data_IF_435144519160
#
_entry.id   IF_435144519160
#
_cell.length_a   1.000
_cell.length_b   1.000
_cell.length_c   1.000
_cell.angle_alpha   90.00
_cell.angle_beta   90.00
_cell.angle_gamma   90.00
#
_symmetry.space_group_name_H-M   'P 1'
#
loop_
_entity.id
_entity.type
_entity.pdbx_description
1 polymer ?
#
# COMPACT_ATOMS: atom_id res chain seq x y z
N UNK A 1 23.06 10.11 10.90
CA UNK A 1 22.05 10.76 9.97
C UNK A 1 20.84 10.65 10.11
N UNK A 2 20.07 12.01 10.41
CA UNK A 2 18.46 11.60 11.12
C UNK A 2 17.72 12.07 10.10
N UNK A 3 17.32 11.12 9.20
CA UNK A 3 16.71 11.03 8.28
C UNK A 3 15.09 12.28 8.28
N UNK A 4 14.94 13.14 9.05
CA UNK A 4 13.69 13.75 9.43
C UNK A 4 12.58 13.69 8.41
N UNK A 5 11.24 13.01 8.76
CA UNK A 5 10.17 13.36 8.39
C UNK A 5 10.02 14.60 7.50
N UNK A 6 10.27 15.15 6.71
CA UNK A 6 10.00 16.22 6.29
C UNK A 6 8.43 16.57 5.86
N UNK A 7 7.32 16.87 6.34
CA UNK A 7 5.67 17.04 5.85
C UNK A 7 5.91 17.85 5.46
N UNK A 8 6.30 18.87 4.73
CA UNK A 8 6.00 19.57 3.32
C UNK A 8 6.79 18.98 1.93
N UNK A 9 7.17 17.69 1.98
CA UNK A 9 7.82 17.04 0.42
C UNK A 9 6.64 15.87 0.75
N UNK A 10 5.91 16.47 -0.76
CA UNK A 10 4.73 15.65 -1.14
C UNK A 10 4.66 13.81 -1.25
N UNK A 11 5.37 13.38 -0.29
CA UNK A 11 5.30 12.16 0.21
C UNK A 11 4.09 11.17 -0.46
N UNK A 12 3.14 11.35 -1.59
CA UNK A 12 2.25 10.48 -2.01
C UNK A 12 2.56 10.17 -3.31
N UNK A 13 2.48 8.75 -3.27
CA UNK A 13 3.18 7.70 -4.23
C UNK A 13 2.47 7.40 -5.47
N UNK A 14 3.63 7.65 -6.68
CA UNK A 14 2.93 7.53 -7.87
C UNK A 14 2.19 6.42 -8.09
N UNK A 15 1.58 6.28 -9.40
CA UNK A 15 1.15 4.88 -9.66
C UNK A 15 2.00 3.57 -10.06
N UNK A 16 2.33 3.92 -10.15
CA UNK A 16 4.17 2.89 -10.76
C UNK A 16 4.22 2.24 -9.41
N UNK A 17 4.87 3.60 -8.52
CA UNK A 17 5.65 3.21 -7.51
C UNK A 17 4.32 2.38 -6.48
N UNK A 18 3.14 2.65 -6.35
CA UNK A 18 1.60 1.74 -5.74
C UNK A 18 1.76 0.48 -6.28
N UNK A 19 2.12 0.02 -7.84
CA UNK A 19 1.98 -0.86 -8.51
C UNK A 19 3.20 -1.72 -8.05
N UNK A 20 4.17 -0.93 -7.90
CA UNK A 20 5.62 -2.21 -7.26
C UNK A 20 5.66 -2.51 -6.08
N UNK A 21 4.76 -1.82 -4.87
CA UNK A 21 4.26 -1.74 -3.66
C UNK A 21 3.14 -3.40 -3.63
N UNK A 22 2.43 -2.96 -4.36
CA UNK A 22 2.03 -4.20 -4.55
C UNK A 22 2.20 -5.55 -4.79
N UNK A 23 2.93 -5.71 -5.95
CA UNK A 23 3.77 -6.66 -6.53
C UNK A 23 4.50 -7.47 -5.57
N UNK A 24 5.07 -6.81 -4.82
CA UNK A 24 5.81 -7.20 -3.65
C UNK A 24 5.36 -7.71 -2.82
N UNK A 25 4.33 -7.08 -2.04
CA UNK A 25 3.15 -7.69 -1.01
C UNK A 25 2.78 -8.95 -1.63
N UNK A 26 2.60 -8.93 -3.07
CA UNK A 26 1.90 -10.37 -3.40
C UNK A 26 2.73 -11.13 -3.68
N UNK A 27 3.94 -10.77 -3.81
CA UNK A 27 4.87 -11.63 -3.81
C UNK A 27 5.67 -12.72 -2.63
N UNK A 28 5.62 -11.53 -1.48
CA UNK A 28 6.47 -12.24 -0.22
C UNK A 28 4.83 -12.96 0.58
N UNK A 29 3.94 -12.48 0.41
CA UNK A 29 2.44 -12.54 1.56
C UNK A 29 1.33 -13.37 0.89
N UNK A 30 1.31 -13.39 -0.34
CA UNK A 30 0.43 -14.28 -0.99
C UNK A 30 -0.80 -13.80 -1.09
N UNK A 31 -1.95 -14.56 -0.51
CA UNK A 31 -3.02 -14.13 -0.27
C UNK A 31 -3.46 -13.39 0.72
N UNK A 32 -2.33 -13.03 1.96
CA UNK A 32 -2.06 -12.27 3.08
C UNK A 32 -1.88 -10.96 2.55
N UNK A 33 -1.46 -10.49 1.20
CA UNK A 33 -0.72 -9.09 0.98
C UNK A 33 -1.93 -7.55 0.92
N UNK A 34 -3.11 -8.02 0.38
CA UNK A 34 -4.15 -6.87 0.94
C UNK A 34 -4.06 -6.83 2.58
N UNK A 35 -4.54 -7.53 3.45
CA UNK A 35 -4.44 -7.15 4.74
C UNK A 35 -3.57 -6.99 5.52
N UNK A 36 -1.75 -6.85 4.93
CA UNK A 36 -0.61 -6.46 5.23
C UNK A 36 -0.87 -4.72 5.21
N UNK A 37 -1.07 -4.67 3.86
CA UNK A 37 -1.15 -3.42 3.09
C UNK A 37 -2.24 -2.41 4.27
N UNK A 38 -3.26 -3.09 4.36
CA UNK A 38 -4.53 -2.31 5.11
C UNK A 38 -3.84 -2.18 6.66
N UNK A 39 -3.07 -2.89 7.16
CA UNK A 39 -2.36 -2.82 8.70
C UNK A 39 -1.69 -1.62 8.40
N UNK A 40 -0.84 -1.48 7.46
CA UNK A 40 -0.10 -0.16 7.65
C UNK A 40 -0.64 1.37 7.37
N UNK A 41 -1.63 1.05 6.18
CA UNK A 41 -3.11 1.90 6.58
C UNK A 41 -3.51 2.48 7.74
N UNK A 42 -3.84 1.51 8.36
CA UNK A 42 -4.18 1.49 9.39
C UNK A 42 -3.33 2.26 10.62
N UNK A 43 -2.09 1.90 10.39
CA UNK A 43 -0.78 2.23 11.51
C UNK A 43 -1.01 3.66 10.91
N UNK A 44 -0.45 4.06 9.96
CA UNK A 44 -0.71 5.99 9.35
C UNK A 44 -1.42 6.29 9.82
N UNK A 45 -2.55 5.88 9.64
CA UNK A 45 -4.04 6.92 9.93
C UNK A 45 -3.76 7.48 11.43
N UNK A 46 -3.36 6.00 12.41
CA UNK A 46 -3.66 6.08 13.63
C UNK A 46 -2.48 6.77 14.23
N UNK A 47 -1.43 7.43 14.07
CA UNK A 47 0.01 7.96 13.65
C UNK A 47 -0.49 9.43 13.17
N UNK A 48 -1.65 9.77 12.83
CA UNK A 48 -1.84 11.33 11.94
C UNK A 48 -1.07 11.13 10.53
N UNK A 49 -0.12 10.30 9.91
CA UNK A 49 0.11 10.15 8.83
C UNK A 49 -1.38 9.77 8.09
N UNK A 50 -1.83 11.10 7.01
CA UNK A 50 -2.88 10.63 6.37
C UNK A 50 -2.33 10.07 4.81
N UNK A 51 -1.12 11.16 4.71
CA UNK A 51 -0.84 10.57 3.03
C UNK A 51 -0.65 9.19 2.71
N UNK A 52 0.09 8.72 4.04
CA UNK A 52 0.72 7.34 3.65
C UNK A 52 -0.40 6.20 4.28
N UNK A 53 -1.25 6.98 4.72
CA UNK A 53 -2.70 5.91 5.32
C UNK A 53 -3.44 6.13 3.88
N UNK A 54 -3.36 6.50 3.14
CA UNK A 54 -3.75 6.83 1.83
C UNK A 54 -3.41 6.42 0.50
N UNK A 55 -1.84 5.92 0.80
CA UNK A 55 -1.16 5.12 0.14
C UNK A 55 -1.47 3.79 0.03
N UNK A 56 -1.32 3.53 1.38
CA UNK A 56 -1.30 2.26 1.80
C UNK A 56 -3.15 1.27 1.31
N UNK A 57 -3.84 2.34 1.97
CA UNK A 57 -5.05 1.61 1.65
C UNK A 57 -5.26 1.36 -0.14
N UNK A 58 -4.85 2.24 -1.02
CA UNK A 58 -4.41 2.18 -2.14
C UNK A 58 -4.28 0.86 -2.62
N UNK A 59 -2.51 0.58 -2.25
CA UNK A 59 -1.53 -0.88 -2.22
C UNK A 59 -3.34 -1.95 -1.97
N UNK A 60 -3.48 -1.83 -1.11
CA UNK A 60 -4.78 -2.74 -0.37
C UNK A 60 -5.79 -2.69 -1.87
N UNK A 61 -6.15 -2.19 -2.18
CA UNK A 61 -7.62 -2.22 -3.03
C UNK A 61 -6.62 -2.37 -4.30
N UNK A 62 -5.59 -2.24 -4.97
CA UNK A 62 -5.13 -2.77 -6.07
C UNK A 62 -4.73 -4.50 -6.15
N UNK A 63 -4.20 -4.80 -4.67
CA UNK A 63 -3.75 -6.17 -4.44
C UNK A 63 -5.31 -7.17 -4.74
N UNK A 64 -6.54 -6.39 -3.58
CA UNK A 64 -7.78 -7.10 -3.88
C UNK A 64 -8.12 -7.39 -5.50
N UNK A 65 -7.99 -5.87 -6.16
CA UNK A 65 -7.99 -5.64 -7.96
C UNK A 65 -7.92 -7.33 -8.00
N UNK A 66 -6.42 -7.07 -8.61
CA UNK A 66 -5.67 -8.20 -9.29
C UNK A 66 -5.93 -9.84 -8.40
N UNK A 67 -6.50 -10.16 -6.98
CA UNK A 67 -6.84 -10.99 -6.61
C UNK A 67 -7.92 -11.43 -7.16
N UNK A 68 -9.40 -10.56 -7.61
CA UNK A 68 -10.63 -10.78 -7.95
C UNK A 68 -10.29 -10.92 -9.61
N UNK A 69 -9.55 -10.54 -10.23
CA UNK A 69 -8.98 -10.74 -11.83
C UNK A 69 -8.54 -12.22 -12.07
N UNK A 70 -7.95 -12.71 -11.07
CA UNK A 70 -7.10 -13.83 -11.01
C UNK A 70 -8.16 -15.02 -10.58
N UNK A 71 -9.20 -14.71 -9.95
CA UNK A 71 -10.44 -15.79 -9.71
C UNK A 71 -11.11 -15.60 -10.71
N UNK A 72 -11.65 -14.46 -11.43
CA UNK A 72 -12.77 -14.15 -12.75
C UNK A 72 -11.91 -14.93 -14.21
N UNK A 73 -10.64 -15.35 -14.01
CA UNK A 73 -10.22 -16.04 -14.99
C UNK A 73 -10.27 -16.79 -14.55
N UNK A 74 -10.36 -17.80 -13.93
CA UNK A 74 -10.69 -19.03 -13.92
C UNK A 74 -11.85 -19.78 -14.00
#
# INVERSE_FOLDING_TARGET
>A
MNIGWHPDEDATPTPREVENMAAVLEGRHGRHAAEVADFFSIHHGQSGDAGRSWAWAGVAELVRQRERQRIERV
#
